data_IF_259956917286
#
_entry.id   IF_259956917286
#
_cell.length_a   1.000
_cell.length_b   1.000
_cell.length_c   1.000
_cell.angle_alpha   90.00
_cell.angle_beta   90.00
_cell.angle_gamma   90.00
#
_symmetry.space_group_name_H-M   'P 1'
#
loop_
_entity.id
_entity.type
_entity.pdbx_description
1 polymer ?
#
# COMPACT_ATOMS: atom_id res chain seq x y z
N UNK A 1 -34.78 15.70 -25.29
CA UNK A 1 -33.89 14.71 -26.37
C UNK A 1 -32.75 13.83 -25.54
N UNK A 2 -33.26 12.30 -25.84
CA UNK A 2 -32.62 11.26 -25.01
C UNK A 2 -31.21 11.67 -25.47
N UNK A 3 -30.51 11.52 -24.46
CA UNK A 3 -28.93 11.54 -24.13
C UNK A 3 -28.59 10.42 -25.08
N UNK A 4 -27.56 10.42 -25.60
CA UNK A 4 -27.45 9.13 -26.13
C UNK A 4 -26.12 8.29 -25.16
N UNK A 5 -26.22 7.18 -24.86
CA UNK A 5 -25.27 6.57 -23.70
C UNK A 5 -24.54 5.74 -24.36
N UNK A 6 -23.28 5.36 -24.05
CA UNK A 6 -22.24 4.38 -23.90
C UNK A 6 -22.16 3.67 -23.10
N UNK A 7 -21.55 2.23 -23.14
CA UNK A 7 -21.32 1.57 -21.84
C UNK A 7 -19.88 1.20 -21.75
N UNK A 8 -18.51 1.99 -21.46
CA UNK A 8 -17.60 1.76 -21.52
C UNK A 8 -16.96 0.72 -20.33
N UNK A 9 -15.67 -0.05 -20.77
CA UNK A 9 -15.26 -1.04 -19.99
C UNK A 9 -14.10 -0.87 -19.28
N UNK A 10 -13.88 -0.69 -17.93
CA UNK A 10 -12.94 -0.10 -17.16
C UNK A 10 -12.34 -1.40 -16.87
N UNK A 11 -11.42 -1.55 -16.88
CA UNK A 11 -10.36 -2.91 -16.30
C UNK A 11 -9.32 -2.67 -14.95
N UNK A 12 -9.81 -1.17 -14.59
CA UNK A 12 -8.83 -0.89 -13.39
C UNK A 12 -9.24 -0.85 -12.96
N UNK A 13 -8.61 -0.85 -10.80
CA UNK A 13 -9.27 -1.27 -9.57
C UNK A 13 -8.17 -0.52 -8.69
N UNK A 14 -8.21 0.12 -8.08
CA UNK A 14 -7.84 0.59 -6.78
C UNK A 14 -8.38 0.22 -5.33
N UNK A 15 -8.09 -0.57 -4.82
CA UNK A 15 -8.18 -1.46 -3.37
C UNK A 15 -8.18 -0.29 -2.49
N UNK A 16 -8.76 0.25 -1.35
CA UNK A 16 -7.60 0.79 -0.40
C UNK A 16 -8.17 -0.01 1.10
N UNK A 17 -7.23 -0.61 1.46
CA UNK A 17 -7.23 -1.22 2.63
C UNK A 17 -7.22 -0.45 3.82
N UNK A 18 -8.02 -0.49 4.76
CA UNK A 18 -8.33 0.47 6.17
C UNK A 18 -6.58 0.13 6.94
N UNK A 19 -5.93 1.33 7.18
CA UNK A 19 -5.35 1.61 8.38
C UNK A 19 -4.53 2.61 9.11
N UNK A 20 -5.37 3.10 10.71
CA UNK A 20 -5.12 4.45 10.88
C UNK A 20 -3.29 4.73 10.73
N UNK A 21 -2.83 3.54 11.84
CA UNK A 21 -1.68 4.19 12.25
C UNK A 21 -0.98 3.05 12.39
N UNK A 22 0.45 2.73 11.69
CA UNK A 22 1.13 2.06 11.80
C UNK A 22 3.38 2.47 12.64
N UNK A 23 3.59 1.67 13.75
CA UNK A 23 4.95 1.61 14.34
C UNK A 23 5.51 0.64 13.98
N UNK A 24 6.74 0.61 13.85
CA UNK A 24 7.87 -0.94 13.43
C UNK A 24 8.83 -0.41 14.38
N UNK A 25 9.08 -1.25 15.19
CA UNK A 25 10.09 -1.56 16.47
C UNK A 25 10.87 -2.73 16.42
N UNK A 26 12.18 -2.67 15.64
CA UNK A 26 13.41 -3.47 15.38
C UNK A 26 14.21 -3.72 16.30
N UNK A 27 14.64 -4.57 16.62
CA UNK A 27 15.35 -5.42 17.31
C UNK A 27 16.47 -6.05 16.95
N UNK A 28 16.57 -5.90 16.19
CA UNK A 28 17.92 -6.93 14.84
C UNK A 28 18.84 -7.31 15.20
N UNK A 29 19.57 -6.02 16.20
CA UNK A 29 20.51 -6.37 16.61
C UNK A 29 20.59 -7.20 18.03
N UNK A 30 19.46 -7.10 18.41
CA UNK A 30 19.65 -7.52 20.37
C UNK A 30 18.16 -8.31 20.10
N UNK A 31 18.12 -9.60 19.73
CA UNK A 31 16.78 -10.13 19.20
C UNK A 31 16.58 -11.33 20.43
N UNK A 32 15.29 -11.53 20.13
CA UNK A 32 14.78 -12.74 21.23
C UNK A 32 15.23 -13.98 20.72
N UNK A 33 14.75 -14.61 21.66
CA UNK A 33 15.11 -16.23 20.80
C UNK A 33 13.94 -16.35 19.70
N UNK A 34 12.87 -15.75 19.55
CA UNK A 34 11.79 -15.92 18.41
C UNK A 34 11.68 -14.61 17.66
N UNK A 35 11.61 -13.15 18.78
CA UNK A 35 11.47 -12.10 17.78
C UNK A 35 12.82 -11.81 17.37
N UNK A 36 12.40 -10.82 16.13
CA UNK A 36 13.53 -9.47 15.29
C UNK A 36 12.49 -8.00 15.72
N UNK A 37 11.49 -7.89 15.65
CA UNK A 37 10.67 -6.84 16.17
C UNK A 37 8.91 -6.88 16.10
N UNK A 38 8.56 -5.92 16.53
CA UNK A 38 7.09 -5.99 16.42
C UNK A 38 6.79 -5.04 15.55
N UNK A 39 5.25 -4.98 15.27
CA UNK A 39 4.49 -3.90 14.38
C UNK A 39 3.17 -3.51 14.87
N UNK A 40 3.44 -2.59 15.70
CA UNK A 40 2.07 -2.24 16.38
C UNK A 40 1.27 -1.93 15.41
N UNK A 41 -0.53 -1.97 15.08
CA UNK A 41 -1.13 -1.48 13.89
C UNK A 41 -2.50 -1.19 14.57
N UNK A 42 -2.95 0.36 14.09
CA UNK A 42 -4.09 0.47 14.76
C UNK A 42 -5.54 0.62 13.68
N UNK A 43 -6.40 0.66 13.78
CA UNK A 43 -7.43 0.69 12.77
C UNK A 43 -8.86 0.95 13.50
N UNK A 44 -9.71 2.12 12.91
CA UNK A 44 -11.23 2.49 13.08
C UNK A 44 -11.68 1.07 12.56
N UNK A 45 -12.91 0.78 13.69
CA UNK A 45 -13.90 0.04 13.40
C UNK A 45 -15.57 0.72 13.57
N UNK A 46 -16.03 -0.03 12.97
CA UNK A 46 -17.48 0.80 13.03
C UNK A 46 -18.08 0.36 14.32
N UNK A 47 -17.94 -1.12 14.50
CA UNK A 47 -18.65 -1.48 15.47
C UNK A 47 -17.85 -1.28 16.90
N UNK A 48 -16.37 -1.84 16.33
CA UNK A 48 -15.64 -2.36 17.79
C UNK A 48 -15.00 -0.84 18.30
N UNK A 49 -15.03 0.06 17.53
CA UNK A 49 -14.48 1.33 17.60
C UNK A 49 -12.76 1.53 17.03
N UNK A 50 -11.93 2.26 18.00
CA UNK A 50 -10.50 2.10 17.73
C UNK A 50 -10.01 0.62 18.46
N UNK A 51 -9.23 -0.28 17.59
CA UNK A 51 -8.54 -1.64 17.65
C UNK A 51 -7.30 -1.55 17.25
N UNK A 52 -6.74 -2.59 17.75
CA UNK A 52 -4.96 -2.83 17.63
C UNK A 52 -5.08 -3.77 17.76
N UNK A 53 -3.26 -3.88 16.62
CA UNK A 53 -2.92 -5.04 16.18
C UNK A 53 -1.38 -5.02 16.52
N UNK A 54 -0.63 -6.07 17.07
CA UNK A 54 0.81 -6.21 16.51
C UNK A 54 1.46 -7.35 15.95
N UNK A 55 2.01 -7.33 14.88
CA UNK A 55 2.81 -8.12 14.15
C UNK A 55 4.01 -8.21 15.08
N UNK A 56 4.24 -9.43 15.33
CA UNK A 56 5.37 -10.05 15.74
C UNK A 56 6.66 -10.76 14.71
N UNK A 57 7.33 -10.03 14.16
CA UNK A 57 8.89 -10.47 13.80
C UNK A 57 9.34 -11.56 13.91
N UNK A 58 9.36 -13.01 13.23
CA UNK A 58 10.13 -13.77 13.81
C UNK A 58 11.73 -14.00 12.93
N UNK A 59 12.35 -14.39 13.57
CA UNK A 59 14.15 -15.34 13.07
C UNK A 59 13.69 -16.20 12.11
N UNK A 60 12.54 -16.48 11.78
CA UNK A 60 12.90 -17.65 10.72
C UNK A 60 12.03 -17.22 9.49
N UNK A 61 11.94 -15.79 9.52
CA UNK A 61 11.29 -14.62 8.70
C UNK A 61 9.66 -14.79 8.35
N UNK A 62 8.74 -15.61 9.35
CA UNK A 62 7.40 -15.33 9.54
C UNK A 62 7.15 -14.48 10.22
N UNK A 63 5.93 -14.23 10.30
CA UNK A 63 4.88 -13.15 11.20
C UNK A 63 3.87 -13.86 11.93
N UNK A 64 4.28 -13.70 13.69
CA UNK A 64 2.66 -13.71 14.28
C UNK A 64 2.04 -12.93 14.75
N UNK A 65 0.00 -13.02 14.22
CA UNK A 65 0.00 -11.66 14.01
C UNK A 65 -1.09 -11.61 15.62
N UNK A 66 -1.47 -11.03 16.30
CA UNK A 66 -1.71 -10.93 17.64
C UNK A 66 -2.70 -9.28 17.60
N UNK A 67 -4.48 -10.20 17.98
CA UNK A 67 -4.89 -9.09 17.56
C UNK A 67 -6.00 -9.14 18.77
N UNK A 68 -6.46 -7.72 19.05
CA UNK A 68 -7.92 -7.42 20.22
C UNK A 68 -8.87 -8.42 19.79
N UNK A 69 -9.73 -9.15 20.78
CA UNK A 69 -10.50 -9.60 20.36
C UNK A 69 -11.79 -9.23 19.67
N UNK A 70 -12.70 -10.10 18.73
CA UNK A 70 -13.74 -9.33 17.68
C UNK A 70 -13.18 -8.96 16.69
N UNK A 71 -11.77 -8.61 16.16
CA UNK A 71 -11.36 -8.14 14.80
C UNK A 71 -11.55 -9.37 13.85
N UNK A 72 -11.96 -9.51 12.80
CA UNK A 72 -12.36 -10.03 11.55
C UNK A 72 -11.31 -9.79 11.22
N UNK A 73 -9.60 -11.12 11.06
CA UNK A 73 -8.75 -11.16 10.13
C UNK A 73 -8.45 -12.08 9.21
N UNK A 74 -8.58 -11.02 7.97
CA UNK A 74 -8.36 -12.18 6.60
C UNK A 74 -7.10 -12.85 6.13
N UNK A 75 -6.45 -14.09 6.39
CA UNK A 75 -5.27 -14.58 6.77
C UNK A 75 -4.77 -14.05 5.00
N UNK A 76 -5.07 -14.05 4.38
CA UNK A 76 -4.19 -13.84 2.96
C UNK A 76 -4.03 -12.59 2.66
N UNK A 77 -4.61 -11.55 3.37
CA UNK A 77 -3.53 -10.35 3.51
C UNK A 77 -2.14 -10.02 4.20
N UNK A 78 -1.41 -11.56 4.67
CA UNK A 78 -0.54 -11.63 5.33
C UNK A 78 0.66 -12.67 4.44
N UNK A 79 0.02 -13.26 3.00
CA UNK A 79 0.89 -13.88 2.36
C UNK A 79 2.03 -12.98 1.72
N UNK A 80 1.73 -11.63 1.49
CA UNK A 80 2.95 -10.80 0.95
C UNK A 80 3.59 -10.45 2.20
N UNK A 81 3.70 -10.45 3.58
CA UNK A 81 4.28 -10.05 4.57
C UNK A 81 5.77 -10.94 4.82
N UNK A 82 6.79 -11.15 5.02
CA UNK A 82 8.22 -11.87 5.21
C UNK A 82 8.08 -12.73 4.53
N UNK A 83 8.11 -14.00 5.09
CA UNK A 83 8.12 -15.96 4.33
C UNK A 83 6.42 -16.13 4.71
N UNK A 84 5.57 -15.11 5.00
CA UNK A 84 4.21 -15.77 5.00
C UNK A 84 3.94 -15.79 6.53
N UNK A 85 2.66 -16.27 6.99
CA UNK A 85 2.16 -16.06 8.33
C UNK A 85 2.54 -17.28 9.13
N UNK A 86 2.72 -17.40 10.34
CA UNK A 86 3.04 -18.16 11.51
C UNK A 86 1.75 -18.98 12.16
N UNK A 87 1.51 -17.62 12.52
CA UNK A 87 0.02 -17.96 13.30
C UNK A 87 -0.87 -16.49 13.50
N UNK A 88 -2.21 -16.37 13.87
CA UNK A 88 -3.16 -15.38 14.23
C UNK A 88 -3.29 -15.70 15.28
N UNK A 89 -3.27 -14.73 16.47
CA UNK A 89 -3.45 -15.29 17.98
C UNK A 89 -4.16 -13.91 18.39
N UNK A 90 -5.86 -13.93 18.69
CA UNK A 90 -6.57 -13.20 18.79
C UNK A 90 -6.01 -13.06 20.43
N UNK A 91 -5.78 -12.27 21.10
CA UNK A 91 -5.67 -12.09 22.70
C UNK A 91 -5.92 -10.65 23.09
N UNK A 92 -6.06 -10.99 24.67
CA UNK A 92 -6.42 -9.59 25.60
C UNK A 92 -4.78 -8.63 25.47
N UNK A 93 -5.34 -7.41 25.03
CA UNK A 93 -4.07 -6.35 25.74
C UNK A 93 -4.07 -5.74 26.79
N UNK A 94 -3.35 -6.07 27.85
CA UNK A 94 -3.52 -5.33 29.15
C UNK A 94 -3.27 -4.07 28.94
N UNK A 95 -2.75 -4.05 27.90
CA UNK A 95 -2.47 -1.96 27.15
C UNK A 95 -2.26 -1.99 25.90
N UNK A 96 -3.13 -1.26 25.15
CA UNK A 96 -3.14 -0.78 24.06
C UNK A 96 -2.70 0.44 23.49
N UNK A 97 -2.46 0.58 23.33
CA UNK A 97 -2.11 2.99 23.34
C UNK A 97 -1.21 2.92 22.28
N UNK A 98 -1.92 4.28 20.95
CA UNK A 98 -0.89 4.61 20.33
C UNK A 98 -1.28 5.66 19.38
N UNK A 99 -0.43 6.84 19.92
CA UNK A 99 -0.77 7.83 18.79
C UNK A 99 0.86 9.06 18.97
N UNK A 100 0.44 9.61 18.09
CA UNK A 100 1.24 10.24 17.38
C UNK A 100 1.06 11.74 17.39
N UNK A 101 1.96 12.86 18.50
CA UNK A 101 1.96 14.13 18.55
C UNK A 101 2.72 15.07 17.91
N UNK A 102 2.84 16.27 18.84
CA UNK A 102 4.08 16.78 18.50
C UNK A 102 5.47 16.42 18.74
N UNK A 103 5.47 15.91 19.91
CA UNK A 103 6.78 15.60 20.36
C UNK A 103 6.67 14.26 19.93
N UNK A 104 6.19 13.16 19.34
CA UNK A 104 6.69 12.36 18.59
C UNK A 104 5.58 11.10 18.93
N UNK A 105 5.97 9.51 18.91
CA UNK A 105 5.66 8.53 19.36
C UNK A 105 4.72 8.57 21.10
N UNK A 106 3.87 8.05 21.16
CA UNK A 106 3.78 7.76 22.50
C UNK A 106 2.94 6.38 22.33
N UNK A 107 3.30 5.14 22.39
CA UNK A 107 2.97 3.91 22.52
C UNK A 107 3.36 2.58 23.48
N UNK A 108 2.10 2.33 24.24
CA UNK A 108 1.96 1.05 24.96
C UNK A 108 1.29 0.14 25.02
N UNK A 109 2.19 -1.02 24.85
CA UNK A 109 1.57 -2.53 24.64
C UNK A 109 1.58 -3.52 25.50
N UNK A 110 0.99 -4.18 25.71
CA UNK A 110 1.32 -5.47 26.74
C UNK A 110 0.03 -6.65 26.55
N UNK A 111 0.91 -7.49 26.07
CA UNK A 111 0.00 -8.65 26.00
C UNK A 111 0.83 -10.05 26.16
N UNK A 112 0.21 -11.05 26.29
CA UNK A 112 0.79 -12.02 25.80
C UNK A 112 0.71 -12.97 24.44
N UNK A 113 1.67 -13.62 24.40
CA UNK A 113 2.36 -14.15 23.40
C UNK A 113 2.01 -15.85 22.81
N UNK A 114 1.70 -16.55 21.83
CA UNK A 114 1.36 -17.74 21.48
C UNK A 114 1.65 -18.86 22.66
N UNK A 115 3.32 -18.00 23.53
CA UNK A 115 3.92 -19.21 24.31
C UNK A 115 4.04 -18.67 25.49
N UNK A 116 2.73 -18.15 25.97
CA UNK A 116 2.13 -17.55 27.03
C UNK A 116 3.59 -16.39 27.75
N UNK A 117 4.43 -15.93 26.80
CA UNK A 117 5.36 -15.05 27.33
C UNK A 117 5.06 -13.56 27.36
N UNK A 118 4.99 -12.86 28.06
CA UNK A 118 4.71 -11.10 28.43
C UNK A 118 5.18 -10.63 27.43
N UNK A 119 4.55 -9.73 26.59
CA UNK A 119 5.42 -8.87 25.94
C UNK A 119 4.89 -7.47 26.20
N UNK A 120 6.38 -6.55 26.00
CA UNK A 120 5.58 -5.06 26.77
C UNK A 120 6.51 -3.92 25.89
N UNK A 121 5.91 -3.13 24.99
CA UNK A 121 6.40 -2.32 24.17
C UNK A 121 6.04 -0.95 24.51
N UNK A 122 6.85 -0.25 24.99
CA UNK A 122 6.84 1.27 25.72
C UNK A 122 7.31 2.12 24.67
N UNK A 123 7.18 3.09 23.94
CA UNK A 123 7.83 4.27 23.26
C UNK A 123 6.98 5.68 23.80
N UNK A 124 7.89 6.84 24.35
CA UNK A 124 7.47 7.88 24.76
C UNK A 124 8.71 9.19 24.22
N UNK A 125 8.31 9.62 23.29
CA UNK A 125 8.75 10.61 22.90
C UNK A 125 8.39 12.26 23.56
N UNK A 126 9.41 12.91 24.41
CA UNK A 126 9.06 14.12 25.05
C UNK A 126 9.95 15.26 24.24
N UNK A 127 10.56 15.14 23.28
CA UNK A 127 11.36 15.65 22.59
C UNK A 127 10.55 17.27 21.83
N UNK A 128 10.98 18.38 22.55
CA UNK A 128 10.19 19.64 22.07
C UNK A 128 10.90 20.12 20.63
N UNK A 129 11.74 19.90 20.24
CA UNK A 129 12.11 20.15 19.03
C UNK A 129 10.60 19.64 17.93
N UNK A 130 10.86 20.15 17.11
CA UNK A 130 9.66 20.51 15.84
C UNK A 130 9.68 19.16 14.90
N UNK A 131 9.11 18.18 14.44
CA UNK A 131 9.52 16.78 13.64
C UNK A 131 9.51 17.48 12.00
N UNK A 132 10.13 16.80 11.61
CA UNK A 132 10.04 17.00 10.36
C UNK A 132 9.79 15.48 9.39
N UNK A 133 8.63 15.75 8.99
CA UNK A 133 8.31 14.27 8.32
C UNK A 133 8.41 14.53 7.15
N UNK A 134 8.46 13.38 6.36
CA UNK A 134 8.25 13.12 5.03
C UNK A 134 7.49 11.70 4.58
N UNK A 135 7.36 12.08 3.17
CA UNK A 135 6.30 10.51 2.55
C UNK A 135 7.14 9.55 1.89
N UNK A 136 6.89 8.13 1.69
CA UNK A 136 7.24 7.33 1.76
C UNK A 136 6.58 6.02 0.72
N UNK A 137 7.25 5.55 -0.55
CA UNK A 137 6.66 4.20 -0.58
C UNK A 137 7.63 3.01 0.12
N UNK A 138 6.84 2.62 0.92
CA UNK A 138 7.58 1.07 1.45
C UNK A 138 7.71 -0.06 0.40
N UNK A 139 8.83 -0.63 0.84
CA UNK A 139 9.06 -1.82 -0.67
C UNK A 139 8.94 -2.84 -0.07
N UNK A 140 7.59 -3.06 0.57
CA UNK A 140 6.65 -4.41 0.68
C UNK A 140 6.52 -4.98 -0.77
N UNK A 141 6.58 -4.25 -1.55
CA UNK A 141 6.33 -6.00 -2.68
C UNK A 141 7.69 -6.31 -3.42
N UNK A 142 8.91 -5.61 -2.99
CA UNK A 142 10.05 -6.61 -2.87
C UNK A 142 10.38 -8.25 -2.93
N UNK A 143 9.56 -8.06 -1.43
CA UNK A 143 9.86 -9.68 -1.43
C UNK A 143 8.32 -10.73 -1.57
N UNK A 144 7.75 -10.26 -2.25
CA UNK A 144 6.39 -10.84 -3.37
C UNK A 144 7.35 -11.82 -4.66
N UNK A 145 7.08 -13.48 -4.24
CA UNK A 145 7.48 -13.95 -5.09
C UNK A 145 6.27 -14.18 -5.85
N UNK A 146 5.07 -14.54 -5.53
CA UNK A 146 3.77 -14.42 -6.21
C UNK A 146 2.63 -13.53 -6.12
N UNK A 147 2.59 -12.15 -6.42
CA UNK A 147 1.96 -11.19 -6.53
C UNK A 147 0.59 -11.26 -6.65
N UNK A 148 -0.28 -10.66 -5.69
CA UNK A 148 -1.76 -10.58 -6.44
C UNK A 148 -1.93 -9.29 -6.92
N UNK A 149 -1.24 -8.44 -6.40
CA UNK A 149 -1.72 -7.02 -6.52
C UNK A 149 -0.18 -5.94 -7.09
N UNK A 150 -0.39 -4.77 -7.01
CA UNK A 150 0.82 -3.78 -7.27
C UNK A 150 0.73 -3.34 -5.90
N UNK A 151 1.46 -3.75 -4.88
CA UNK A 151 0.84 -3.09 -3.34
C UNK A 151 1.73 -1.64 -3.37
N UNK A 152 0.54 -0.66 -3.03
CA UNK A 152 0.83 0.76 -2.80
C UNK A 152 0.76 1.33 -1.57
N UNK A 153 1.79 0.72 -0.51
CA UNK A 153 2.22 1.38 1.61
C UNK A 153 3.08 2.48 0.74
N UNK A 154 1.87 3.28 0.90
CA UNK A 154 2.11 5.06 1.31
C UNK A 154 1.85 5.80 2.64
N UNK A 155 3.37 6.02 3.06
CA UNK A 155 3.47 6.30 4.46
C UNK A 155 3.68 7.91 4.60
N UNK A 156 2.27 8.37 5.03
CA UNK A 156 2.77 10.04 4.99
C UNK A 156 2.90 10.10 6.65
N UNK A 157 3.14 11.85 6.42
CA UNK A 157 3.40 11.84 7.96
C UNK A 157 4.97 10.81 8.51
N UNK A 158 5.77 10.09 7.60
CA UNK A 158 6.77 9.24 7.97
C UNK A 158 8.03 10.03 9.03
N UNK A 159 8.17 8.94 9.94
CA UNK A 159 9.29 9.24 10.77
C UNK A 159 10.05 8.71 11.43
N UNK A 160 10.91 8.72 12.06
CA UNK A 160 11.82 7.83 13.18
C UNK A 160 11.57 8.56 14.16
N UNK A 161 11.63 7.58 15.26
CA UNK A 161 11.74 7.67 16.51
C UNK A 161 13.34 8.55 17.06
N UNK A 162 13.14 9.41 17.64
CA UNK A 162 14.30 10.20 18.08
C UNK A 162 14.54 9.42 19.65
N UNK A 163 16.27 9.82 19.59
CA UNK A 163 16.94 8.62 20.72
C UNK A 163 16.84 9.53 22.09
N UNK A 164 17.64 10.77 21.65
CA UNK A 164 17.02 11.57 22.94
C UNK A 164 15.56 12.38 23.71
N UNK A 165 15.98 12.23 24.78
CA UNK A 165 14.80 12.58 25.11
C UNK A 165 13.27 11.86 24.97
N UNK A 166 13.60 10.14 24.61
CA UNK A 166 12.60 8.76 24.36
C UNK A 166 12.95 8.07 25.23
N UNK A 167 11.60 7.43 25.92
CA UNK A 167 11.77 6.26 26.40
C UNK A 167 11.11 5.55 25.19
N UNK A 168 11.97 4.48 24.94
CA UNK A 168 12.12 3.11 24.49
C UNK A 168 12.66 1.92 24.60
N UNK A 169 11.00 0.84 25.26
CA UNK A 169 11.32 -0.19 25.82
C UNK A 169 11.16 -1.39 25.37
N UNK A 170 11.45 -2.30 24.88
CA UNK A 170 11.30 -3.33 24.55
C UNK A 170 11.13 -4.77 25.42
N UNK A 171 10.52 -4.89 25.87
CA UNK A 171 10.61 -6.19 26.84
C UNK A 171 9.94 -7.67 26.77
N UNK A 172 10.23 -9.09 26.39
CA UNK A 172 9.96 -9.91 26.27
C UNK A 172 10.05 -10.78 27.18
N UNK A 173 9.14 -11.78 28.53
CA UNK A 173 9.32 -12.41 29.36
C UNK A 173 10.38 -12.12 30.09
N UNK A 174 10.30 -10.52 30.49
CA UNK A 174 11.31 -10.03 31.98
C UNK A 174 13.07 -9.68 31.05
N UNK A 175 13.04 -10.04 30.13
CA UNK A 175 14.16 -9.65 29.07
C UNK A 175 13.87 -8.41 28.27
N UNK A 176 14.88 -7.92 28.87
CA UNK A 176 14.91 -5.74 27.86
C UNK A 176 15.50 -6.32 26.66
N UNK A 177 15.60 -5.51 26.00
CA UNK A 177 15.62 -5.90 23.89
C UNK A 177 16.12 -4.70 23.86
N UNK A 178 17.35 -4.25 23.30
CA UNK A 178 17.57 -2.47 22.48
C UNK A 178 17.37 -2.65 20.94
N UNK A 179 15.76 -0.96 21.31
CA UNK A 179 15.67 -0.97 19.76
C UNK A 179 16.68 -0.88 19.08
N UNK A 180 17.08 -1.02 17.80
CA UNK A 180 18.04 -1.09 16.71
C UNK A 180 18.03 0.32 16.90
N UNK A 181 19.48 1.22 16.05
CA UNK A 181 19.81 2.72 15.86
C UNK A 181 20.23 2.77 14.40
N UNK A 182 19.60 4.04 13.77
CA UNK A 182 20.16 4.67 12.87
C UNK A 182 21.79 4.84 12.67
N UNK A 183 22.07 4.39 11.86
CA UNK A 183 23.55 4.57 11.59
C UNK A 183 24.40 6.48 11.60
N UNK A 184 23.16 6.74 10.74
CA UNK A 184 23.39 7.89 10.44
C UNK A 184 22.46 8.96 11.22
N UNK A 185 22.96 10.31 11.92
CA UNK A 185 21.54 11.28 12.12
C UNK A 185 20.74 11.88 10.67
N UNK A 186 19.58 11.81 11.40
CA UNK A 186 18.26 12.92 10.54
C UNK A 186 18.04 13.99 11.08
N UNK A 187 18.20 15.24 10.48
CA UNK A 187 17.47 16.73 10.73
C UNK A 187 18.62 17.02 12.02
N UNK A 188 19.81 16.40 11.84
CA UNK A 188 20.90 16.87 13.23
C UNK A 188 20.61 15.89 14.85
N UNK A 189 19.97 14.91 14.79
CA UNK A 189 19.68 13.97 15.76
C UNK A 189 19.54 12.27 15.91
N UNK A 190 20.30 12.04 16.63
CA UNK A 190 20.50 10.20 16.67
C UNK A 190 18.95 10.20 16.84
N UNK A 191 18.89 9.25 15.60
CA UNK A 191 17.34 8.14 15.32
C UNK A 191 17.66 6.39 16.17
N UNK A 192 16.07 6.18 16.37
CA UNK A 192 16.07 4.76 16.55
C UNK A 192 15.75 4.45 14.97
N UNK A 193 16.06 3.01 14.74
CA UNK A 193 15.38 2.27 13.60
C UNK A 193 14.29 2.00 13.70
N UNK A 194 13.09 2.09 14.59
CA UNK A 194 12.06 2.54 15.17
C UNK A 194 11.54 3.04 14.00
N UNK A 195 10.26 3.00 13.29
CA UNK A 195 9.78 4.08 12.48
C UNK A 195 8.21 4.25 12.21
N UNK A 196 7.76 5.15 12.05
CA UNK A 196 6.05 5.31 12.14
C UNK A 196 5.50 6.18 11.02
N UNK A 197 4.28 5.69 10.82
CA UNK A 197 3.19 6.68 10.04
C UNK A 197 2.26 6.68 10.75
N UNK A 198 1.41 8.33 11.31
CA UNK A 198 0.09 8.51 11.90
C UNK A 198 -0.75 8.50 10.78
N UNK A 199 -0.60 7.89 9.50
CA UNK A 199 -1.77 8.77 8.20
C UNK A 199 -1.12 7.43 7.01
N UNK A 200 -0.72 6.18 7.48
CA UNK A 200 -0.21 5.30 6.51
C UNK A 200 -1.50 4.84 5.01
N UNK A 201 -1.41 4.85 4.00
CA UNK A 201 -2.21 4.72 2.62
C UNK A 201 -1.77 3.43 2.50
N UNK A 202 -2.69 2.59 2.64
CA UNK A 202 -2.40 1.29 2.52
C UNK A 202 -3.23 0.62 0.95
N UNK A 203 -3.08 0.72 -0.47
CA UNK A 203 -3.55 0.41 -1.54
C UNK A 203 -3.14 -0.49 -2.39
N UNK A 204 -4.14 -1.13 -3.11
CA UNK A 204 -3.60 -2.45 -4.16
C UNK A 204 -3.96 -2.31 -5.35
N UNK A 205 -3.44 -1.95 -6.38
CA UNK A 205 -3.65 -1.79 -7.85
C UNK A 205 -3.75 -3.11 -8.87
N UNK A 206 -4.98 -2.96 -8.89
CA UNK A 206 -5.90 -3.77 -10.32
C UNK A 206 -5.37 -5.60 -9.59
N UNK A 207 -6.06 -5.64 -8.13
CA UNK A 207 -6.18 -7.08 -7.95
C UNK A 207 -6.01 -8.24 -8.82
N UNK A 208 -5.49 -9.31 -8.65
CA UNK A 208 -5.63 -10.25 -9.45
C UNK A 208 -7.07 -11.06 -9.51
N UNK A 209 -7.79 -10.88 -10.49
CA UNK A 209 -9.42 -11.19 -10.87
C UNK A 209 -9.52 -12.60 -11.94
N UNK A 210 -10.63 -12.90 -11.52
CA UNK A 210 -11.61 -13.73 -12.82
C UNK A 210 -13.41 -13.36 -12.04
N UNK A 211 -13.69 -12.59 -12.96
CA UNK A 211 -14.68 -11.95 -12.56
C UNK A 211 -15.22 -11.18 -13.97
N UNK A 212 -17.12 -10.98 -13.83
CA UNK A 212 -17.73 -10.54 -15.02
C UNK A 212 -17.32 -9.04 -14.54
N UNK A 213 -17.19 -8.08 -15.84
CA UNK A 213 -16.50 -6.60 -15.89
C UNK A 213 -18.01 -6.42 -15.90
N UNK A 214 -18.32 -5.29 -15.61
CA UNK A 214 -19.85 -4.06 -14.85
C UNK A 214 -19.38 -3.00 -16.23
N UNK A 215 -19.94 -2.30 -17.30
CA UNK A 215 -19.90 -1.66 -18.00
C UNK A 215 -20.31 0.08 -17.46
N UNK A 216 -19.50 1.31 -17.59
CA UNK A 216 -19.97 1.97 -16.85
C UNK A 216 -20.69 2.83 -18.26
N UNK A 217 -21.64 3.12 -17.58
CA UNK A 217 -22.73 4.02 -18.20
C UNK A 217 -22.27 5.61 -18.68
N UNK A 218 -21.62 6.08 -19.41
CA UNK A 218 -21.72 7.02 -19.93
C UNK A 218 -21.84 8.14 -20.85
N UNK A 219 -22.48 9.01 -20.81
CA UNK A 219 -23.50 9.92 -21.95
C UNK A 219 -22.15 10.65 -23.00
N UNK A 220 -22.98 10.86 -23.89
CA UNK A 220 -22.08 11.48 -24.96
C UNK A 220 -21.61 13.21 -24.57
N UNK A 221 -20.28 13.33 -24.41
CA UNK A 221 -19.51 14.09 -23.88
C UNK A 221 -19.28 14.21 -22.29
N UNK A 222 -19.43 13.30 -21.82
CA UNK A 222 -19.46 13.47 -20.59
C UNK A 222 -17.90 13.76 -19.92
N UNK A 223 -17.49 14.08 -19.64
CA UNK A 223 -16.20 14.36 -19.02
C UNK A 223 -15.57 14.51 -17.79
N UNK A 224 -16.73 13.87 -17.11
CA UNK A 224 -16.65 13.02 -15.57
C UNK A 224 -17.54 12.34 -15.18
N UNK A 225 -17.40 11.00 -14.43
CA UNK A 225 -18.56 10.65 -14.22
C UNK A 225 -17.97 10.15 -12.63
N UNK A 226 -18.69 10.00 -11.19
CA UNK A 226 -18.30 9.80 -9.85
C UNK A 226 -19.58 8.43 -9.76
N UNK A 227 -19.10 7.68 -9.62
CA UNK A 227 -19.14 5.90 -9.45
C UNK A 227 -18.63 5.72 -7.77
N UNK A 228 -19.93 5.61 -6.66
CA UNK A 228 -19.78 5.20 -5.28
C UNK A 228 -18.35 6.48 -5.13
N UNK A 229 -16.62 5.69 -4.20
CA UNK A 229 -15.74 6.40 -4.03
C UNK A 229 -15.12 6.47 -5.45
N UNK A 230 -15.21 6.44 -6.56
CA UNK A 230 -14.71 6.31 -7.76
C UNK A 230 -15.18 7.83 -8.09
N UNK A 231 -13.91 8.49 -9.31
CA UNK A 231 -14.12 9.45 -9.83
C UNK A 231 -13.48 9.50 -11.09
N UNK A 232 -14.09 9.07 -12.41
CA UNK A 232 -13.55 8.55 -13.82
C UNK A 232 -13.30 10.29 -14.57
N UNK A 233 -12.36 10.41 -15.12
CA UNK A 233 -12.37 11.52 -16.48
C UNK A 233 -11.79 11.10 -17.25
N UNK A 234 -13.20 11.72 -18.92
CA UNK A 234 -12.52 11.18 -19.96
C UNK A 234 -11.80 12.24 -20.73
N UNK A 235 -11.52 11.67 -21.76
CA UNK A 235 -11.08 12.40 -23.03
C UNK A 235 -12.03 12.03 -24.34
N UNK A 236 -12.33 12.61 -24.95
CA UNK A 236 -13.24 12.42 -26.51
C UNK A 236 -12.40 12.43 -27.77
N UNK A 237 -12.85 11.54 -28.72
CA UNK A 237 -12.24 11.74 -30.13
C UNK A 237 -13.64 11.74 -30.50
N UNK A 238 -14.63 12.47 -31.21
CA UNK A 238 -15.47 12.33 -31.72
C UNK A 238 -16.88 12.05 -30.84
N UNK A 239 -17.19 10.58 -30.89
CA UNK A 239 -17.79 10.02 -30.42
C UNK A 239 -17.22 8.45 -29.44
N UNK A 240 -16.17 8.57 -29.44
CA UNK A 240 -15.37 7.50 -29.03
C UNK A 240 -14.55 8.35 -27.51
N UNK A 241 -15.24 7.70 -26.58
CA UNK A 241 -14.99 8.08 -24.95
C UNK A 241 -13.56 7.43 -24.45
N UNK A 242 -12.54 8.21 -24.10
CA UNK A 242 -11.39 7.38 -23.47
C UNK A 242 -10.94 7.47 -22.01
N UNK A 243 -10.99 6.83 -21.11
CA UNK A 243 -10.34 7.23 -19.90
C UNK A 243 -8.76 8.06 -19.65
N UNK A 244 -9.10 9.55 -19.31
CA UNK A 244 -7.36 10.41 -18.50
C UNK A 244 -7.99 10.15 -17.16
N UNK A 245 -8.23 10.10 -16.50
CA UNK A 245 -8.28 8.79 -15.39
C UNK A 245 -8.89 8.66 -14.49
N UNK A 246 -8.28 7.85 -13.51
CA UNK A 246 -9.39 6.81 -12.74
C UNK A 246 -9.00 7.75 -10.84
N UNK A 247 -9.66 7.93 -10.21
CA UNK A 247 -9.05 8.89 -8.67
C UNK A 247 -10.33 8.04 -7.43
N UNK A 248 -9.48 7.41 -6.79
CA UNK A 248 -9.81 6.80 -5.55
C UNK A 248 -9.99 7.39 -4.60
N UNK A 249 -10.79 7.74 -4.01
CA UNK A 249 -11.30 9.00 -3.04
C UNK A 249 -11.49 7.86 -1.80
N UNK A 250 -10.92 8.45 -1.03
CA UNK A 250 -10.56 7.96 0.62
C UNK A 250 -10.19 9.15 1.89
N UNK A 251 -10.80 8.58 3.25
CA UNK A 251 -10.55 9.79 3.94
C UNK A 251 -8.96 10.21 4.38
N UNK A 252 -7.88 9.40 3.81
CA UNK A 252 -6.52 9.76 3.75
C UNK A 252 -5.92 11.07 2.82
N UNK A 253 -5.58 10.31 2.00
CA UNK A 253 -5.40 10.77 0.42
C UNK A 253 -6.31 10.64 -0.68
N UNK A 254 -6.57 10.85 -2.05
CA UNK A 254 -7.02 10.19 -2.95
C UNK A 254 -5.90 9.46 -3.58
N UNK A 255 -5.92 8.36 -4.16
CA UNK A 255 -4.95 7.74 -5.57
C UNK A 255 -5.48 7.51 -6.44
N UNK A 256 -4.92 8.08 -7.40
CA UNK A 256 -5.07 8.70 -8.64
C UNK A 256 -4.54 7.55 -9.86
N UNK A 257 -4.80 6.73 -10.50
CA UNK A 257 -4.36 6.03 -11.64
C UNK A 257 -4.62 7.34 -13.18
N UNK A 258 -3.58 8.12 -13.71
CA UNK A 258 -3.53 9.29 -14.74
C UNK A 258 -2.99 8.35 -16.25
N UNK A 259 -3.59 8.49 -16.89
CA UNK A 259 -2.95 8.26 -18.33
C UNK A 259 -2.13 9.21 -19.35
N UNK A 260 -1.21 9.08 -19.76
CA UNK A 260 -0.76 10.35 -20.78
C UNK A 260 -1.38 10.32 -22.60
N UNK A 261 -1.46 9.12 -22.64
CA UNK A 261 -2.49 8.96 -23.83
C UNK A 261 -3.43 8.10 -23.27
N UNK A 262 -4.70 8.83 -23.16
CA UNK A 262 -5.88 8.16 -22.67
C UNK A 262 -6.12 7.02 -22.87
N UNK A 263 -6.58 6.11 -21.86
CA UNK A 263 -7.37 5.02 -22.36
C UNK A 263 -8.13 4.69 -23.09
N UNK A 264 -8.09 4.01 -24.33
CA UNK A 264 -9.14 3.48 -25.30
C UNK A 264 -10.37 2.72 -24.44
N UNK A 265 -11.73 3.04 -24.82
CA UNK A 265 -12.80 2.01 -24.69
C UNK A 265 -12.34 0.71 -25.88
N UNK A 266 -12.13 -0.28 -24.79
CA UNK A 266 -11.95 -1.60 -25.82
C UNK A 266 -11.97 -1.89 -26.90
N UNK A 267 -13.91 -1.71 -26.68
CA UNK A 267 -14.76 -2.20 -27.73
C UNK A 267 -14.96 -1.58 -28.52
N UNK A 268 -14.02 -0.38 -29.11
CA UNK A 268 -13.78 0.69 -29.95
C UNK A 268 -12.82 -0.04 -30.67
N UNK A 269 -11.39 -0.47 -30.13
CA UNK A 269 -10.49 -1.17 -30.87
C UNK A 269 -10.55 -2.27 -32.13
N UNK A 270 -9.74 -1.70 -33.15
CA UNK A 270 -9.85 -2.66 -34.26
C UNK A 270 -9.16 -4.04 -34.65
N UNK A 271 -10.18 -5.14 -34.86
CA UNK A 271 -9.12 -6.57 -35.06
C UNK A 271 -8.03 -6.31 -35.13
N UNK A 272 -7.07 -6.60 -34.56
CA UNK A 272 -5.44 -6.95 -34.77
C UNK A 272 -4.38 -5.72 -34.77
N UNK A 273 -4.76 -4.80 -33.81
CA UNK A 273 -4.82 -3.63 -34.00
C UNK A 273 -4.08 -3.82 -32.16
N UNK A 274 -3.17 -2.64 -31.87
CA UNK A 274 -2.26 -2.36 -30.84
C UNK A 274 -2.52 -0.88 -30.19
N UNK A 275 -2.78 -0.73 -29.30
CA UNK A 275 -2.36 0.55 -28.40
C UNK A 275 -1.60 0.65 -27.18
N UNK A 276 -0.92 1.75 -27.27
CA UNK A 276 0.16 2.01 -26.27
C UNK A 276 0.07 3.27 -25.68
N UNK A 277 0.30 3.67 -24.44
CA UNK A 277 0.63 5.08 -23.33
C UNK A 277 1.40 4.80 -22.16
N UNK A 278 1.26 5.80 -21.66
CA UNK A 278 2.07 5.70 -20.43
C UNK A 278 1.28 6.12 -19.28
N UNK A 279 1.13 5.60 -18.05
CA UNK A 279 0.87 5.92 -16.60
C UNK A 279 1.25 6.41 -15.63
N UNK A 280 0.66 7.14 -14.49
CA UNK A 280 1.45 7.46 -13.30
C UNK A 280 0.16 7.06 -12.73
N UNK A 281 0.58 6.19 -11.64
CA UNK A 281 -0.52 5.97 -10.13
C UNK A 281 0.46 6.89 -8.52
N UNK A 282 -0.32 7.71 -7.90
CA UNK A 282 -0.09 9.02 -7.55
C UNK A 282 -1.04 9.08 -6.17
N UNK A 283 -0.52 9.45 -5.19
CA UNK A 283 -1.97 9.73 -4.18
C UNK A 283 -0.83 11.46 -3.58
N UNK A 284 -0.90 11.70 -2.00
CA UNK A 284 -0.24 12.47 -1.77
C UNK A 284 1.68 13.09 -2.04
N UNK A 285 1.42 14.27 -3.17
CA UNK A 285 2.79 14.52 -3.26
C UNK A 285 4.16 14.35 -2.51
N UNK A 286 3.75 14.24 -1.55
CA UNK A 286 5.21 14.30 -0.30
C UNK A 286 5.42 12.51 -0.51
N UNK A 287 4.53 11.60 -1.20
CA UNK A 287 5.52 10.00 -1.65
C UNK A 287 5.41 9.68 -2.81
N UNK A 288 5.45 10.63 -3.73
CA UNK A 288 6.01 10.32 -4.56
C UNK A 288 5.10 10.11 -5.71
N UNK A 289 5.92 9.62 -7.38
CA UNK A 289 4.91 8.49 -8.00
C UNK A 289 5.52 7.19 -8.29
N UNK A 290 4.44 6.21 -8.95
CA UNK A 290 4.86 5.07 -9.48
C UNK A 290 4.36 5.32 -11.14
N UNK A 291 5.38 5.24 -12.11
CA UNK A 291 5.08 5.29 -13.74
C UNK A 291 5.40 4.12 -14.34
N UNK A 292 5.00 4.02 -15.60
CA UNK A 292 5.28 3.57 -16.84
C UNK A 292 4.46 3.43 -18.10
N UNK A 293 4.41 2.60 -18.32
CA UNK A 293 3.96 2.14 -20.02
C UNK A 293 2.53 1.23 -19.53
N UNK A 294 1.63 1.17 -20.63
CA UNK A 294 0.77 -0.04 -20.69
C UNK A 294 0.55 0.12 -22.20
N UNK A 295 -0.42 -1.63 -22.66
CA UNK A 295 -0.72 -1.78 -24.11
C UNK A 295 -1.92 -2.28 -23.84
N UNK A 296 -2.26 -2.06 -24.66
CA UNK A 296 -3.50 -2.94 -25.35
C UNK A 296 -3.72 -3.52 -26.57
N UNK A 297 -3.83 -4.71 -26.67
CA UNK A 297 -3.83 -5.65 -27.78
C UNK A 297 -5.24 -6.01 -28.13
N UNK A 298 -5.69 -5.85 -29.35
CA UNK A 298 -7.29 -6.86 -29.98
C UNK A 298 -6.51 -8.15 -30.73
N UNK A 299 -6.86 -9.31 -30.47
CA UNK A 299 -6.34 -10.36 -31.48
C UNK A 299 -7.36 -11.12 -31.38
N UNK A 300 -7.70 -12.03 -32.25
CA UNK A 300 -9.32 -13.00 -32.44
C UNK A 300 -10.54 -12.83 -31.51
N UNK A 301 -10.77 -11.67 -31.19
CA UNK A 301 -12.12 -11.09 -30.41
C UNK A 301 -11.33 -11.26 -28.98
N UNK A 302 -10.19 -11.48 -28.40
CA UNK A 302 -10.01 -11.28 -27.15
C UNK A 302 -9.52 -10.05 -27.15
N UNK A 303 -9.39 -9.04 -25.91
CA UNK A 303 -8.35 -8.14 -25.46
C UNK A 303 -7.55 -8.66 -24.54
N UNK A 304 -5.85 -7.93 -24.54
CA UNK A 304 -4.96 -8.26 -23.46
C UNK A 304 -4.79 -6.64 -23.63
N UNK A 305 -4.14 -6.68 -22.20
CA UNK A 305 -4.03 -5.38 -21.98
C UNK A 305 -2.61 -5.58 -20.73
N UNK A 306 -1.40 -5.02 -20.88
CA UNK A 306 -0.66 -5.19 -19.98
C UNK A 306 -0.20 -4.05 -20.11
N UNK A 307 0.33 -3.98 -18.35
CA UNK A 307 0.97 -2.74 -17.72
C UNK A 307 2.44 -3.42 -16.86
N UNK A 308 3.12 -2.42 -17.41
CA UNK A 308 4.79 -2.55 -16.40
C UNK A 308 5.02 -0.85 -15.80
N UNK A 309 5.08 -1.04 -14.83
CA UNK A 309 5.70 0.13 -14.05
C UNK A 309 7.40 0.10 -14.06
N UNK A 310 7.23 0.77 -15.42
CA UNK A 310 8.63 0.34 -16.59
C UNK A 310 9.72 1.47 -15.58
N UNK A 311 9.29 3.06 -15.14
CA UNK A 311 9.74 3.73 -14.36
C UNK A 311 10.07 3.83 -12.60
N UNK A 312 9.08 2.63 -12.25
CA UNK A 312 9.70 2.28 -10.75
C UNK A 312 8.83 3.09 -9.93
N UNK A 313 9.48 3.25 -9.40
CA UNK A 313 8.83 4.45 -7.97
C UNK A 313 10.21 6.19 -8.26
N UNK A 314 9.74 7.13 -8.77
CA UNK A 314 10.04 7.95 -8.65
C UNK A 314 9.81 9.03 -7.14
N UNK A 315 10.37 9.14 -6.39
CA UNK A 315 10.51 9.95 -4.89
C UNK A 315 10.34 11.26 -5.14
N UNK A 316 10.03 12.20 -4.50
CA UNK A 316 9.90 13.32 -4.26
C UNK A 316 10.80 13.95 -3.10
N UNK A 317 11.86 13.51 -3.33
CA UNK A 317 12.55 13.84 -2.10
C UNK A 317 12.17 15.71 -1.38
N UNK A 318 11.66 15.60 -0.34
CA UNK A 318 11.76 17.31 0.42
C UNK A 318 13.11 17.72 0.72
N UNK A 319 14.05 17.07 1.27
CA UNK A 319 15.09 17.15 1.91
C UNK A 319 16.50 16.42 1.15
N UNK A 320 17.95 16.67 1.06
CA UNK A 320 18.81 16.05 0.94
C UNK A 320 19.57 15.03 2.13
N UNK A 321 18.86 15.13 3.30
CA UNK A 321 19.37 14.31 4.44
C UNK A 321 18.89 13.22 4.06
N UNK A 322 17.68 12.71 3.13
CA UNK A 322 16.93 11.79 3.15
C UNK A 322 18.05 10.87 2.05
N UNK A 323 18.68 11.69 1.40
CA UNK A 323 19.65 10.78 0.26
C UNK A 323 20.26 9.42 0.77
N UNK A 324 20.43 9.23 1.73
CA UNK A 324 21.35 8.20 2.45
C UNK A 324 20.05 6.79 2.37
N UNK A 325 18.99 7.12 2.84
CA UNK A 325 17.70 6.19 2.64
C UNK A 325 17.47 6.03 1.06
N UNK A 326 17.85 6.87 0.57
CA UNK A 326 18.01 6.88 -1.26
C UNK A 326 19.21 6.57 -1.82
N UNK A 327 20.04 5.98 -0.92
CA UNK A 327 21.08 5.11 -1.29
C UNK A 327 21.08 3.61 -1.20
N UNK A 328 20.14 3.28 -0.62
CA UNK A 328 19.28 2.04 -0.63
C UNK A 328 18.13 2.16 -1.62
N UNK A 329 17.98 3.10 -1.87
CA UNK A 329 16.82 3.35 -3.01
C UNK A 329 16.68 2.71 -4.43
N UNK A 330 17.58 1.96 -4.29
CA UNK A 330 18.29 0.94 -5.94
C UNK A 330 17.04 0.27 -5.25
N UNK A 331 16.41 -0.77 -4.29
CA UNK A 331 15.78 -1.91 -3.98
C UNK A 331 13.88 -0.59 -4.41
N UNK A 332 14.23 0.61 -3.76
CA UNK A 332 12.92 1.17 -3.36
C UNK A 332 12.27 1.84 -4.62
N UNK A 333 13.28 1.47 -5.51
CA UNK A 333 13.12 2.47 -6.57
C UNK A 333 12.58 1.27 -7.76
N UNK A 334 13.44 0.44 -8.00
CA UNK A 334 13.13 -0.57 -9.17
C UNK A 334 11.95 -1.69 -8.70
N UNK A 335 12.00 -2.59 -7.06
CA UNK A 335 11.11 -3.16 -7.11
C UNK A 335 10.09 -3.29 -7.94
N UNK A 336 8.85 -2.06 -8.20
CA UNK A 336 7.94 -2.16 -9.19
C UNK A 336 7.99 -2.05 -10.30
N UNK A 337 9.23 -2.32 -10.91
CA UNK A 337 9.71 -2.27 -12.18
C UNK A 337 9.64 -3.99 -12.48
N UNK A 338 9.75 -4.51 -11.23
CA UNK A 338 9.97 -5.96 -11.59
C UNK A 338 8.68 -7.05 -12.08
N UNK A 339 7.06 -6.00 -11.49
CA UNK A 339 6.02 -6.49 -11.63
C UNK A 339 5.58 -6.25 -13.11
N UNK A 340 4.62 -7.16 -13.54
CA UNK A 340 3.94 -7.01 -14.84
C UNK A 340 2.57 -7.30 -14.56
N UNK A 341 1.33 -6.61 -14.93
CA UNK A 341 0.28 -6.76 -14.78
C UNK A 341 -0.14 -7.42 -16.30
N UNK A 342 -1.39 -8.75 -16.36
CA UNK A 342 -1.42 -9.00 -17.60
C UNK A 342 -3.34 -9.26 -18.01
N UNK A 343 -4.08 -8.49 -18.18
CA UNK A 343 -5.53 -8.80 -18.13
C UNK A 343 -6.14 -9.09 -19.72
N UNK A 344 -6.65 -10.31 -19.58
CA UNK A 344 -7.25 -11.01 -20.50
C UNK A 344 -9.40 -10.65 -20.51
N UNK A 345 -9.91 -10.06 -21.81
CA UNK A 345 -10.73 -9.35 -21.79
C UNK A 345 -11.68 -10.27 -22.57
N UNK A 346 -12.49 -10.80 -22.40
CA UNK A 346 -12.93 -11.53 -23.69
C UNK A 346 -14.57 -10.99 -23.42
N UNK A 347 -15.41 -10.59 -24.70
CA UNK A 347 -16.63 -11.05 -24.80
C UNK A 347 -17.59 -12.14 -24.57
N UNK A 348 -18.55 -11.90 -24.03
CA UNK A 348 -19.36 -13.58 -23.54
C UNK A 348 -20.76 -13.68 -24.57
N UNK A 349 -21.26 -14.96 -24.34
CA UNK A 349 -22.51 -15.24 -25.46
C UNK A 349 -23.40 -14.21 -25.31
N UNK A 350 -23.89 -13.63 -23.85
CA UNK A 350 -24.97 -12.78 -23.40
C UNK A 350 -24.14 -11.19 -23.81
N UNK A 351 -23.04 -11.07 -24.31
CA UNK A 351 -22.40 -9.50 -24.19
C UNK A 351 -22.41 -8.80 -23.21
N UNK A 352 -22.00 -9.66 -21.98
CA UNK A 352 -21.46 -9.65 -20.81
C UNK A 352 -19.79 -9.12 -21.03
N UNK A 353 -18.96 -8.71 -20.65
CA UNK A 353 -17.22 -8.57 -20.69
C UNK A 353 -16.89 -9.40 -19.06
N UNK A 354 -16.65 -10.32 -19.28
CA UNK A 354 -15.21 -11.30 -18.19
C UNK A 354 -13.80 -10.82 -18.56
N UNK A 355 -13.00 -10.45 -17.17
CA UNK A 355 -11.61 -10.41 -17.01
C UNK A 355 -10.62 -11.26 -16.33
N UNK A 356 -9.99 -12.43 -16.96
CA UNK A 356 -9.25 -12.94 -16.13
C UNK A 356 -7.90 -11.68 -15.86
N UNK A 357 -7.38 -11.53 -14.86
CA UNK A 357 -6.41 -10.77 -14.81
C UNK A 357 -5.25 -11.29 -13.63
N UNK A 358 -3.64 -11.34 -13.95
CA UNK A 358 -2.28 -11.64 -12.67
C UNK A 358 -2.01 -10.31 -12.40
N UNK A 359 -0.72 -10.93 -11.79
CA UNK A 359 0.46 -10.18 -11.52
C UNK A 359 1.50 -11.11 -11.77
N UNK A 360 2.81 -11.20 -12.40
CA UNK A 360 3.83 -11.63 -12.44
C UNK A 360 5.79 -10.72 -12.02
N UNK A 361 6.56 -11.20 -11.38
CA UNK A 361 7.27 -10.51 -11.94
C UNK A 361 8.06 -11.42 -13.17
N UNK A 362 8.76 -10.31 -13.42
CA UNK A 362 9.42 -10.21 -15.02
C UNK A 362 11.29 -10.06 -15.26
N UNK A 363 11.36 -10.42 -13.86
CA UNK A 363 13.16 -9.90 -13.57
C UNK A 363 13.88 -11.06 -12.54
#
# INVERSE_FOLDING_TARGET
MNQQTFHFINPFQIDIDPMDRLLLVNIENDPDDIYIGFEPQVFSDEQLGEVHLVIGWRRDGKVDVYHQPGMNIDPSNYDIVGKGLAAIVECEFAAAFYEVTDTGVQANYQFADRYQREINIKIAETNSKKRKPFGLLAPMGDAAETPSALPLVLLHDFYFVRKKQTTAEVEINGKSHQPDELPLPIDRAKMLFTRYSPKPLIARFNPAVEEDLIPLEVQLQQEQLTLANCDFTFEWTGRKPAIKSITQRNDIYPVTLRFTEAFPDIKSLYENSRFEGKFELSAHPSTGVIAGNYAVEKTKGETTITIVPSDGWKPRPAKLSLLFLYTAAKIFKHWPKTYEWTANIYEQDNGQYAISSNWRRIR
#
